data_IF_779892453552
#
_entry.id   IF_779892453552
#
_cell.length_a   1.000
_cell.length_b   1.000
_cell.length_c   1.000
_cell.angle_alpha   90.00
_cell.angle_beta   90.00
_cell.angle_gamma   90.00
#
_symmetry.space_group_name_H-M   'P 1'
#
loop_
_entity.id
_entity.type
_entity.pdbx_description
1 polymer ?
#
# COMPACT_ATOMS: atom_id res chain seq x y z
N UNK A 1 1.18 21.76 -4.83
CA UNK A 1 2.67 22.02 -5.35
C UNK A 1 2.46 19.99 -5.26
N UNK A 2 2.82 20.01 -6.09
CA UNK A 2 2.64 18.27 -6.88
C UNK A 2 3.99 17.63 -6.70
N UNK A 3 4.85 16.81 -6.15
CA UNK A 3 5.84 15.94 -6.30
C UNK A 3 5.94 14.83 -7.51
N UNK A 4 6.59 14.78 -8.25
CA UNK A 4 6.69 13.52 -9.23
C UNK A 4 8.06 12.91 -8.90
N UNK A 5 8.28 11.69 -8.79
CA UNK A 5 9.34 10.82 -8.46
C UNK A 5 9.55 10.28 -9.68
N UNK A 6 10.34 10.15 -10.40
CA UNK A 6 10.59 9.22 -11.55
C UNK A 6 11.45 8.22 -11.46
N UNK A 7 11.13 6.88 -11.26
CA UNK A 7 12.15 5.88 -11.16
C UNK A 7 12.08 5.22 -12.79
N UNK A 8 13.19 5.06 -13.64
CA UNK A 8 13.28 4.39 -14.44
C UNK A 8 13.56 3.27 -14.18
N UNK A 9 12.74 2.23 -15.10
CA UNK A 9 13.28 0.76 -14.68
C UNK A 9 14.24 0.25 -15.50
N UNK A 10 15.12 -0.28 -14.74
CA UNK A 10 16.10 -1.18 -14.96
C UNK A 10 16.03 -2.42 -14.76
N UNK A 11 16.04 -3.36 -15.45
CA UNK A 11 15.87 -4.70 -15.04
C UNK A 11 17.06 -5.48 -14.32
N UNK A 12 16.24 -6.28 -13.13
CA UNK A 12 17.15 -7.45 -12.80
C UNK A 12 17.20 -7.97 -11.54
N UNK A 13 16.49 -8.97 -11.11
CA UNK A 13 16.79 -9.76 -9.69
C UNK A 13 15.57 -9.47 -8.73
N UNK A 14 15.12 -10.56 -8.09
CA UNK A 14 14.42 -11.52 -7.56
C UNK A 14 12.81 -11.31 -7.25
N UNK A 15 11.98 -12.03 -6.82
CA UNK A 15 10.85 -12.14 -6.25
C UNK A 15 9.93 -11.32 -5.63
N UNK A 16 9.64 -10.00 -6.91
CA UNK A 16 8.87 -8.90 -5.99
C UNK A 16 7.56 -9.41 -7.15
N UNK A 17 6.47 -9.36 -5.69
CA UNK A 17 5.28 -10.22 -7.04
C UNK A 17 4.85 -8.57 -8.16
N UNK A 18 4.87 -8.87 -9.45
CA UNK A 18 4.50 -7.94 -9.93
C UNK A 18 2.97 -7.15 -9.75
N UNK A 19 3.00 -6.45 -9.06
CA UNK A 19 1.84 -5.41 -9.28
C UNK A 19 1.91 -4.63 -9.98
N UNK A 20 0.61 -5.27 -10.93
CA UNK A 20 0.34 -4.45 -12.61
C UNK A 20 -0.22 -2.98 -12.61
N UNK A 21 -0.37 -2.41 -11.23
CA UNK A 21 -0.64 -1.18 -11.20
C UNK A 21 -0.66 -0.55 -10.59
N UNK A 22 -0.22 1.11 -9.98
CA UNK A 22 -0.94 1.84 -8.89
C UNK A 22 -2.15 2.69 -8.95
N UNK A 23 -2.63 2.16 -8.31
CA UNK A 23 -3.98 2.79 -7.66
C UNK A 23 -3.49 3.96 -6.73
N UNK A 24 -4.64 4.91 -6.82
CA UNK A 24 -4.23 6.01 -6.17
C UNK A 24 -5.53 6.44 -5.69
N UNK A 25 -6.12 6.05 -4.53
CA UNK A 25 -7.23 6.40 -3.26
C UNK A 25 -7.34 7.34 -2.39
N UNK A 26 -8.18 7.85 -2.32
CA UNK A 26 -8.46 9.12 -1.83
C UNK A 26 -9.13 8.72 -0.64
N UNK A 27 -8.46 8.81 0.48
CA UNK A 27 -8.53 8.19 2.28
C UNK A 27 -9.39 9.78 2.51
N UNK A 28 -10.33 9.35 3.86
CA UNK A 28 -10.68 10.33 5.02
C UNK A 28 -9.41 10.77 5.99
N UNK A 29 -9.26 12.13 6.36
CA UNK A 29 -8.35 12.12 7.00
C UNK A 29 -8.38 11.43 8.53
N UNK A 30 -9.34 10.73 8.64
CA UNK A 30 -9.62 10.11 9.82
C UNK A 30 -9.28 8.91 9.56
N UNK A 31 -9.31 8.42 8.32
CA UNK A 31 -8.59 6.74 7.94
C UNK A 31 -7.30 6.93 8.05
N UNK A 32 -6.97 7.95 7.16
CA UNK A 32 -5.60 8.32 7.33
C UNK A 32 -4.49 7.99 8.41
N UNK A 33 -5.23 8.79 9.51
CA UNK A 33 -4.93 8.96 10.73
C UNK A 33 -4.67 7.36 11.29
N UNK A 34 -5.53 6.81 11.45
CA UNK A 34 -5.50 5.38 11.80
C UNK A 34 -4.77 4.66 10.86
N UNK A 35 -4.88 4.39 9.85
CA UNK A 35 -3.48 3.95 9.25
C UNK A 35 -1.83 4.07 9.89
N UNK A 36 -1.86 5.36 9.54
CA UNK A 36 -0.74 6.28 9.98
C UNK A 36 -0.32 5.41 11.74
N UNK A 37 -1.41 5.59 12.77
CA UNK A 37 -0.96 4.40 14.12
C UNK A 37 -0.83 3.45 13.62
N UNK A 38 -1.26 2.89 13.36
CA UNK A 38 -0.88 1.02 12.67
C UNK A 38 0.49 0.79 11.82
N UNK A 39 0.75 1.89 11.77
CA UNK A 39 2.30 1.72 10.81
C UNK A 39 3.43 2.38 12.16
N UNK A 40 2.58 3.33 13.17
CA UNK A 40 3.73 3.39 14.07
C UNK A 40 3.94 2.35 15.29
N UNK A 41 2.81 1.67 15.32
CA UNK A 41 2.51 0.64 16.29
C UNK A 41 3.44 -0.53 15.71
N UNK A 42 4.20 -0.54 14.73
CA UNK A 42 4.96 -1.36 14.18
C UNK A 42 4.04 -2.50 13.38
N UNK A 43 2.52 -2.96 13.62
CA UNK A 43 2.24 -3.93 12.98
C UNK A 43 2.17 -3.61 11.20
N UNK A 44 2.79 -2.61 10.90
CA UNK A 44 2.97 -2.62 9.44
C UNK A 44 4.05 -1.91 8.69
N UNK A 45 4.66 -1.91 7.82
CA UNK A 45 5.79 -0.98 7.74
C UNK A 45 5.28 0.14 6.58
N UNK A 46 4.47 -0.22 5.92
CA UNK A 46 3.66 1.01 4.76
C UNK A 46 2.40 1.11 4.61
N UNK A 47 1.89 2.10 4.18
CA UNK A 47 0.09 2.40 3.83
C UNK A 47 -0.02 1.18 2.84
N UNK A 48 0.43 0.96 1.91
CA UNK A 48 0.17 -0.06 1.02
C UNK A 48 0.29 -1.72 1.05
N UNK A 49 1.32 -1.50 2.37
CA UNK A 49 1.18 -2.77 3.40
C UNK A 49 -0.56 -3.02 3.66
N UNK A 50 -0.75 -2.14 4.65
CA UNK A 50 -2.22 -2.34 5.29
C UNK A 50 -3.22 -2.34 4.09
N UNK A 51 -3.10 -1.56 3.34
CA UNK A 51 -4.29 -1.70 1.92
C UNK A 51 -4.17 -2.92 1.79
N UNK A 52 -3.11 -3.47 1.23
CA UNK A 52 -2.97 -5.00 1.10
C UNK A 52 -3.77 -6.12 2.21
N UNK A 53 -2.97 -5.96 3.18
CA UNK A 53 -3.88 -6.82 4.22
C UNK A 53 -5.27 -7.16 4.24
N UNK A 54 -5.81 -5.39 4.29
CA UNK A 54 -7.47 -5.31 4.21
C UNK A 54 -7.83 -6.08 2.98
N UNK A 55 -7.64 -5.70 1.98
CA UNK A 55 -7.92 -6.21 0.36
C UNK A 55 -7.85 -7.78 0.63
N UNK A 56 -6.68 -8.55 1.03
CA UNK A 56 -6.82 -10.00 0.85
C UNK A 56 -7.80 -10.55 2.25
N UNK A 57 -7.88 -9.84 3.40
CA UNK A 57 -8.92 -10.45 4.57
C UNK A 57 -9.99 -10.08 3.68
N UNK A 58 -10.40 -9.29 3.08
CA UNK A 58 -11.85 -8.61 2.71
C UNK A 58 -12.13 -10.08 1.78
N UNK A 59 -11.02 -10.17 1.08
CA UNK A 59 -11.68 -11.04 -0.10
C UNK A 59 -12.05 -12.77 -0.18
N UNK A 60 -10.96 -12.92 1.14
CA UNK A 60 -10.77 -13.70 1.44
C UNK A 60 -11.80 -14.31 2.30
N UNK A 61 -12.76 -13.23 3.00
CA UNK A 61 -14.22 -13.49 3.98
C UNK A 61 -15.23 -13.88 2.95
N UNK A 62 -15.33 -13.27 2.06
CA UNK A 62 -16.37 -13.04 0.78
C UNK A 62 -16.07 -14.16 -0.07
N UNK A 63 -15.35 -14.94 0.19
CA UNK A 63 -15.60 -16.42 -0.59
C UNK A 63 -15.65 -17.72 0.24
#
# INVERSE_FOLDING_TARGET
>A
MSYIIVLSSCSSISMIPEYEGRIAFRLSKEDRQKIEQLIQEGKFRNISQVVRAALSKFLTTNN
#
